data_IF_987747344580
#
_entry.id   IF_987747344580
#
_cell.length_a   1.000
_cell.length_b   1.000
_cell.length_c   1.000
_cell.angle_alpha   90.00
_cell.angle_beta   90.00
_cell.angle_gamma   90.00
#
_symmetry.space_group_name_H-M   'P 1'
#
loop_
_entity.id
_entity.type
_entity.pdbx_description
1 polymer ?
#
# COMPACT_ATOMS: atom_id res chain seq x y z
N UNK A 1 1.57 -3.22 -8.96
CA UNK A 1 1.00 -2.76 -7.60
C UNK A 1 1.81 -3.17 -6.04
N UNK A 2 2.94 -3.00 -5.65
CA UNK A 2 3.35 -3.67 -4.57
C UNK A 2 2.57 -3.89 -3.11
N UNK A 3 1.55 -3.29 -2.24
CA UNK A 3 1.17 -3.25 -1.38
C UNK A 3 0.47 -4.52 -1.29
N UNK A 4 -0.56 -4.87 -2.59
CA UNK A 4 -1.49 -6.07 -3.13
C UNK A 4 -0.77 -7.74 -2.89
N UNK A 5 1.06 -7.10 -3.53
CA UNK A 5 1.71 -8.04 -3.30
C UNK A 5 2.64 -8.76 -1.88
N UNK A 6 2.74 -8.03 -1.40
CA UNK A 6 3.68 -8.23 0.25
C UNK A 6 2.33 -8.65 1.16
N UNK A 7 0.75 -8.01 0.99
CA UNK A 7 -0.13 -8.41 2.16
C UNK A 7 -1.23 -8.66 1.34
N UNK A 8 -1.40 -10.11 0.39
CA UNK A 8 -2.66 -10.09 -0.26
C UNK A 8 -4.11 -10.59 -0.05
N UNK A 9 -4.07 -11.21 1.18
CA UNK A 9 -5.30 -11.26 2.19
C UNK A 9 -5.71 -10.01 2.82
N UNK A 10 -4.77 -9.23 2.94
CA UNK A 10 -5.65 -8.03 3.38
C UNK A 10 -7.09 -7.00 2.58
N UNK A 11 -8.13 -7.41 2.98
CA UNK A 11 -9.01 -7.17 2.10
C UNK A 11 -8.92 -5.04 2.12
N UNK A 12 -8.80 -4.61 3.06
CA UNK A 12 -8.88 -3.09 3.20
C UNK A 12 -7.41 -2.45 2.02
N UNK A 13 -6.56 -3.38 1.65
CA UNK A 13 -5.74 -3.14 0.39
C UNK A 13 -6.39 -3.05 -0.65
N UNK A 14 -7.06 -3.85 -0.82
CA UNK A 14 -8.02 -4.37 -2.59
C UNK A 14 -9.05 -3.36 -2.57
N UNK A 15 -9.67 -2.72 -1.11
CA UNK A 15 -10.42 -1.67 -1.67
C UNK A 15 -9.77 -0.03 -1.57
N UNK A 16 -8.88 -0.10 -1.19
CA UNK A 16 -8.34 1.48 -0.98
C UNK A 16 -7.50 1.35 -2.91
N UNK A 17 -7.01 0.14 -3.36
CA UNK A 17 -6.46 -0.02 -4.97
C UNK A 17 -7.62 0.46 -5.55
N UNK A 18 -8.74 -0.12 -5.43
CA UNK A 18 -10.30 -0.03 -6.60
C UNK A 18 -10.53 1.50 -6.02
N UNK A 19 -10.42 2.15 -4.83
CA UNK A 19 -10.72 3.48 -4.82
C UNK A 19 -9.47 4.59 -5.72
N UNK A 20 -8.35 4.09 -5.28
CA UNK A 20 -7.13 4.84 -6.26
C UNK A 20 -7.58 4.80 -7.59
N UNK A 21 -7.85 3.59 -8.24
CA UNK A 21 -7.92 3.36 -9.72
C UNK A 21 -9.26 4.74 -10.37
N UNK A 22 -10.10 4.28 -9.34
CA UNK A 22 -11.15 4.95 -9.77
C UNK A 22 -10.89 6.54 -9.65
N UNK A 23 -10.42 7.04 -8.56
CA UNK A 23 -10.25 8.29 -8.36
C UNK A 23 -8.83 9.27 -9.36
N UNK A 24 -8.06 7.76 -9.82
CA UNK A 24 -7.31 8.65 -10.75
C UNK A 24 -8.00 8.56 -12.18
N UNK A 25 -8.53 6.99 -12.53
CA UNK A 25 -9.69 7.27 -13.83
C UNK A 25 -10.45 8.63 -14.21
N UNK A 26 -10.37 9.73 -13.31
CA UNK A 26 -11.40 10.53 -12.54
C UNK A 26 -10.30 11.83 -12.98
N UNK A 27 -9.17 11.75 -12.90
CA UNK A 27 -8.31 12.58 -12.78
C UNK A 27 -7.76 13.67 -11.55
N UNK A 28 -8.50 13.11 -10.08
CA UNK A 28 -8.97 13.03 -9.10
C UNK A 28 -7.03 13.32 -8.04
N UNK A 29 -6.86 13.74 -7.60
CA UNK A 29 -5.92 13.41 -6.25
C UNK A 29 -6.13 12.37 -5.63
N UNK A 30 -5.31 11.29 -4.96
CA UNK A 30 -5.46 10.43 -4.08
C UNK A 30 -5.19 11.16 -2.70
N UNK A 31 -4.77 11.85 -2.65
CA UNK A 31 -4.61 12.76 -1.21
C UNK A 31 -5.05 14.04 -1.11
N UNK A 32 -5.51 14.38 0.40
CA UNK A 32 -4.93 13.87 1.45
C UNK A 32 -5.45 12.81 1.85
N UNK A 33 -4.83 11.47 2.41
CA UNK A 33 -5.11 10.49 3.33
C UNK A 33 -4.76 10.38 4.85
N UNK A 34 -5.66 9.94 5.60
CA UNK A 34 -5.51 9.82 6.75
C UNK A 34 -4.41 8.50 7.44
N UNK A 35 -4.09 9.04 8.78
CA UNK A 35 -3.07 7.66 9.23
C UNK A 35 -3.78 6.61 9.69
N UNK A 36 -4.93 6.74 9.90
CA UNK A 36 -5.67 5.43 9.68
C UNK A 36 -5.69 4.69 8.96
N UNK A 37 -5.91 5.04 7.97
CA UNK A 37 -5.93 4.28 6.36
C UNK A 37 -4.53 4.32 6.13
N UNK A 38 -3.59 4.88 6.57
CA UNK A 38 -2.08 4.28 6.33
C UNK A 38 -1.79 3.38 7.52
N UNK A 39 -2.32 2.66 8.16
CA UNK A 39 -2.11 1.93 9.00
C UNK A 39 -3.25 0.35 8.88
N UNK A 40 -4.41 1.00 7.56
CA UNK A 40 -5.01 -0.29 7.34
C UNK A 40 -4.16 -0.81 6.22
N UNK A 41 -3.33 0.35 5.46
CA UNK A 41 -3.02 -0.06 4.14
C UNK A 41 -1.47 0.13 3.71
N UNK A 42 -1.14 0.47 4.49
CA UNK A 42 0.68 1.20 3.97
C UNK A 42 1.38 -0.53 4.25
N UNK A 43 2.16 -0.93 4.03
CA UNK A 43 3.07 -2.65 4.24
C UNK A 43 4.25 -1.88 4.61
N UNK A 44 4.76 -0.55 4.52
CA UNK A 44 5.95 -0.23 5.83
C UNK A 44 5.33 0.34 7.17
N UNK A 45 4.21 1.15 7.06
CA UNK A 45 3.64 1.14 8.56
C UNK A 45 3.59 0.29 9.29
N UNK A 46 3.14 -0.97 8.55
CA UNK A 46 2.56 -1.97 9.27
C UNK A 46 3.36 -2.91 9.48
N UNK A 47 4.48 -2.96 9.36
CA UNK A 47 6.17 -3.60 9.88
C UNK A 47 5.98 -3.64 11.38
N UNK A 48 5.98 -5.12 11.91
CA UNK A 48 6.71 -5.15 13.50
C UNK A 48 7.55 -5.13 13.75
N UNK A 49 8.32 -5.23 12.91
CA UNK A 49 9.88 -5.21 12.96
C UNK A 49 10.79 -4.38 11.96
N UNK A 50 12.29 -4.06 12.37
CA UNK A 50 13.18 -3.23 11.59
C UNK A 50 13.88 -4.05 10.45
N UNK A 51 13.72 -5.00 10.93
CA UNK A 51 14.07 -6.37 9.53
C UNK A 51 13.19 -6.89 8.93
N UNK A 52 11.71 -6.53 9.01
CA UNK A 52 10.62 -6.76 8.43
C UNK A 52 10.32 -5.41 7.50
N UNK A 53 10.66 -4.17 7.80
CA UNK A 53 10.48 -3.34 7.45
C UNK A 53 11.77 -3.33 6.24
N UNK A 54 12.86 -3.55 6.49
CA UNK A 54 14.18 -3.07 5.81
C UNK A 54 13.99 -4.43 4.30
N UNK A 55 12.89 -5.85 4.74
CA UNK A 55 13.13 -6.77 3.42
C UNK A 55 11.78 -6.21 2.74
N UNK A 56 10.61 -5.83 3.30
CA UNK A 56 9.74 -4.98 2.57
C UNK A 56 10.04 -3.48 1.20
N UNK A 57 11.34 -2.68 2.12
CA UNK A 57 11.86 -2.07 1.37
C UNK A 57 12.85 -2.33 0.06
N UNK A 58 13.95 -3.45 0.70
CA UNK A 58 14.45 -4.19 -0.58
C UNK A 58 13.78 -4.66 -1.53
N UNK A 59 12.52 -5.51 -1.09
CA UNK A 59 12.20 -6.22 -2.28
C UNK A 59 10.90 -4.95 -3.29
N UNK A 60 10.60 -4.18 -2.53
CA UNK A 60 9.66 -2.67 -3.20
C UNK A 60 10.96 -2.18 -4.67
N UNK A 61 11.97 -2.10 -4.01
CA UNK A 61 13.12 -1.31 -4.33
C UNK A 61 13.29 -2.39 -6.10
N UNK A 62 13.67 -3.29 -5.61
CA UNK A 62 13.32 -4.27 -7.16
C UNK A 62 12.19 -5.25 -7.64
N UNK A 63 11.16 -4.42 -7.22
CA UNK A 63 10.20 -4.92 -8.14
C UNK A 63 9.44 -4.21 -9.22
N UNK A 64 9.65 -4.71 -10.10
CA UNK A 64 8.39 -4.05 -11.31
C UNK A 64 7.31 -4.76 -11.23
N UNK A 65 6.55 -4.22 -11.42
CA UNK A 65 5.17 -4.08 -11.80
C UNK A 65 4.61 -2.89 -11.72
#
# INVERSE_FOLDING_TARGET
>A
RFAVTVEPDNAALTDRVIAIDAARAAGQPTVPSTIGLERATNPFVRATSVAEFAARRAAKDGFRG
#
